data_IF_579126956491
#
_entry.id   IF_579126956491
#
_cell.length_a   1.000
_cell.length_b   1.000
_cell.length_c   1.000
_cell.angle_alpha   90.00
_cell.angle_beta   90.00
_cell.angle_gamma   90.00
#
_symmetry.space_group_name_H-M   'P 1'
#
loop_
_entity.id
_entity.type
_entity.pdbx_description
1 polymer ?
#
# COMPACT_ATOMS: atom_id res chain seq x y z
N UNK A 1 27.14 18.01 -30.21
CA UNK A 1 25.96 16.82 -29.95
C UNK A 1 24.77 17.14 -29.29
N UNK A 2 23.35 17.58 -30.44
CA UNK A 2 22.36 17.95 -30.04
C UNK A 2 21.74 17.33 -28.95
N UNK A 3 21.65 18.46 -27.48
CA UNK A 3 21.01 18.23 -26.75
C UNK A 3 19.58 18.18 -26.43
N UNK A 4 18.89 17.25 -27.99
CA UNK A 4 17.32 16.77 -28.02
C UNK A 4 16.48 17.19 -26.76
N UNK A 5 15.89 18.08 -26.37
CA UNK A 5 15.20 17.92 -25.18
C UNK A 5 14.61 16.36 -24.96
N UNK A 6 14.79 15.87 -24.05
CA UNK A 6 13.74 14.69 -23.39
C UNK A 6 13.15 15.40 -22.08
N UNK A 7 11.82 15.74 -22.44
CA UNK A 7 11.06 15.61 -21.54
C UNK A 7 10.39 15.05 -19.90
N UNK A 8 10.83 13.59 -20.41
CA UNK A 8 10.03 12.62 -19.67
C UNK A 8 11.56 11.55 -19.19
N UNK A 9 11.63 10.79 -18.42
CA UNK A 9 12.45 10.32 -17.54
C UNK A 9 12.64 8.52 -18.88
N UNK A 10 11.28 8.23 -19.35
CA UNK A 10 11.00 7.33 -19.94
C UNK A 10 11.39 7.52 -21.71
N UNK A 11 11.92 8.39 -22.03
CA UNK A 11 13.00 8.94 -22.86
C UNK A 11 14.30 8.54 -22.86
N UNK A 12 14.89 8.33 -21.67
CA UNK A 12 16.22 8.08 -21.40
C UNK A 12 16.28 6.98 -22.26
N UNK A 13 18.06 6.51 -23.20
CA UNK A 13 18.38 5.83 -23.38
C UNK A 13 18.77 4.63 -22.94
N UNK A 14 18.93 4.96 -21.54
CA UNK A 14 19.34 4.04 -20.70
C UNK A 14 18.39 3.93 -19.67
N UNK A 15 16.93 4.63 -19.91
CA UNK A 15 15.95 3.61 -19.36
C UNK A 15 15.57 2.67 -19.91
N UNK A 16 15.40 1.46 -18.67
CA UNK A 16 15.07 1.10 -17.40
C UNK A 16 16.56 1.31 -16.58
N UNK A 17 17.74 1.24 -17.30
CA UNK A 17 18.71 1.00 -16.43
C UNK A 17 19.86 2.18 -16.07
N UNK A 18 19.02 2.43 -15.35
CA UNK A 18 19.84 3.91 -14.75
C UNK A 18 20.90 3.29 -13.75
N UNK A 19 22.10 4.27 -13.94
CA UNK A 19 23.26 4.46 -12.99
C UNK A 19 23.34 5.68 -12.06
N UNK A 20 23.31 5.24 -11.06
CA UNK A 20 23.32 6.16 -9.77
C UNK A 20 25.00 6.16 -9.52
N UNK A 21 25.12 7.75 -8.48
CA UNK A 21 26.50 7.71 -7.97
C UNK A 21 26.16 6.99 -6.50
N UNK A 22 26.84 5.94 -5.98
CA UNK A 22 26.58 5.41 -4.67
C UNK A 22 27.13 6.14 -3.52
N UNK A 23 28.15 7.05 -4.16
CA UNK A 23 28.95 8.00 -2.89
C UNK A 23 28.35 9.06 -2.28
N UNK A 24 27.62 9.44 -3.95
CA UNK A 24 26.84 11.14 -3.47
C UNK A 24 25.58 10.78 -2.92
N UNK A 25 25.11 9.04 -3.00
CA UNK A 25 24.32 8.97 -2.24
C UNK A 25 23.91 8.17 -0.75
N UNK A 26 25.59 8.05 -0.22
CA UNK A 26 25.23 7.09 0.68
C UNK A 26 24.81 8.09 2.04
N UNK A 27 25.48 9.16 2.09
CA UNK A 27 25.10 10.31 3.11
C UNK A 27 23.15 10.28 3.02
N UNK A 28 22.86 10.63 2.14
CA UNK A 28 21.38 10.48 2.15
C UNK A 28 20.54 9.36 2.63
N UNK A 29 21.20 8.54 1.81
CA UNK A 29 20.82 7.52 2.62
C UNK A 29 20.84 7.15 4.22
N UNK A 30 21.91 7.52 4.58
CA UNK A 30 22.39 6.51 5.96
C UNK A 30 21.52 7.93 6.78
N UNK A 31 20.78 8.89 6.10
CA UNK A 31 20.11 10.17 6.93
C UNK A 31 18.68 9.48 7.07
N UNK A 32 18.42 8.88 5.72
CA UNK A 32 16.79 8.35 5.82
C UNK A 32 16.91 7.43 6.59
N UNK A 33 17.52 6.36 6.47
CA UNK A 33 17.71 5.27 7.36
C UNK A 33 17.94 5.33 8.87
N UNK A 34 18.67 6.17 9.39
CA UNK A 34 18.54 6.55 10.60
C UNK A 34 17.15 7.24 11.26
N UNK A 35 16.62 7.91 10.40
CA UNK A 35 15.79 8.78 10.34
C UNK A 35 13.78 7.88 10.62
N UNK A 36 13.76 6.93 9.79
CA UNK A 36 13.02 5.68 9.56
C UNK A 36 13.36 4.85 10.96
N UNK A 37 14.48 4.58 11.00
CA UNK A 37 14.83 3.61 12.32
C UNK A 37 14.28 4.23 13.65
N UNK A 38 14.96 5.63 13.85
CA UNK A 38 14.17 6.53 15.09
C UNK A 38 12.27 6.61 15.06
N UNK A 39 11.70 6.51 13.97
CA UNK A 39 10.39 6.42 14.03
C UNK A 39 9.74 5.17 13.87
N UNK A 40 10.36 4.18 13.57
CA UNK A 40 9.58 2.98 14.25
C UNK A 40 10.03 2.03 15.71
N UNK A 41 11.40 2.84 16.46
CA UNK A 41 11.51 2.37 17.29
C UNK A 41 10.33 3.00 18.58
N UNK A 42 10.26 4.34 18.35
CA UNK A 42 9.30 5.61 18.68
C UNK A 42 8.11 4.53 18.63
N UNK A 43 7.76 4.59 17.34
CA UNK A 43 6.02 3.98 17.31
C UNK A 43 5.57 2.36 17.93
N UNK A 44 6.80 1.98 18.49
CA UNK A 44 7.27 0.72 19.00
C UNK A 44 6.77 0.73 20.40
N UNK A 45 7.03 2.01 21.23
CA UNK A 45 6.94 2.28 22.55
C UNK A 45 5.89 2.38 22.80
N UNK A 46 5.31 3.53 21.38
CA UNK A 46 3.72 3.71 21.48
C UNK A 46 2.49 3.04 21.63
N UNK A 47 1.66 2.02 22.61
CA UNK A 47 0.57 1.20 22.81
C UNK A 47 -0.23 1.15 21.23
N UNK A 48 -0.79 0.13 21.15
CA UNK A 48 -1.30 -0.20 19.82
C UNK A 48 -2.37 0.40 19.39
N UNK A 49 -3.42 1.14 20.56
CA UNK A 49 -4.11 2.00 20.32
C UNK A 49 -4.11 3.31 19.61
N UNK A 50 -2.94 4.14 19.88
CA UNK A 50 -2.12 5.33 19.81
C UNK A 50 -1.07 4.97 18.17
N UNK A 51 -1.30 3.70 18.39
CA UNK A 51 -0.70 3.47 16.94
C UNK A 51 -1.51 3.16 15.83
N UNK A 52 -2.70 3.02 15.80
CA UNK A 52 -3.55 2.74 14.80
C UNK A 52 -4.06 3.95 14.78
N UNK A 53 -4.47 5.14 16.12
CA UNK A 53 -5.13 6.46 15.40
C UNK A 53 -4.06 6.80 14.80
N UNK A 54 -3.01 6.85 15.15
CA UNK A 54 -1.74 7.73 13.94
C UNK A 54 -1.90 6.80 12.48
N UNK A 55 -1.94 5.90 12.45
CA UNK A 55 -2.09 5.03 11.23
C UNK A 55 -2.66 5.67 10.74
N UNK A 56 -4.61 5.69 10.78
CA UNK A 56 -5.45 6.07 10.28
C UNK A 56 -5.55 7.39 9.88
N UNK A 57 -5.12 8.44 10.58
CA UNK A 57 -4.73 10.22 10.44
C UNK A 57 -3.76 10.27 9.15
N UNK A 58 -2.51 9.34 9.53
CA UNK A 58 -1.47 9.33 8.31
C UNK A 58 -2.12 8.96 6.83
N UNK A 59 -2.87 7.75 6.71
CA UNK A 59 -4.18 7.29 5.73
C UNK A 59 -4.72 8.07 4.92
N UNK A 60 -5.43 8.85 5.63
CA UNK A 60 -6.57 9.74 5.38
C UNK A 60 -5.19 10.85 4.78
N UNK A 61 -4.78 11.32 5.10
CA UNK A 61 -4.17 12.57 4.42
C UNK A 61 -3.26 11.82 3.04
N UNK A 62 -2.89 10.56 3.14
CA UNK A 62 -2.03 10.58 2.13
C UNK A 62 -3.30 10.44 0.99
N UNK A 63 -4.34 9.28 1.61
CA UNK A 63 -5.62 9.22 0.21
C UNK A 63 -6.35 10.58 -0.13
N UNK A 64 -6.27 11.46 0.45
CA UNK A 64 -6.99 13.02 -0.20
C UNK A 64 -5.64 13.50 -0.65
N UNK A 65 -4.54 13.63 -0.56
CA UNK A 65 -3.51 14.24 -0.82
C UNK A 65 -2.89 13.98 -2.45
N UNK A 66 -3.00 12.31 -2.08
CA UNK A 66 -2.32 11.48 -3.17
C UNK A 66 -3.82 11.65 -4.65
N UNK A 67 -5.20 11.73 -4.02
CA UNK A 67 -5.96 11.50 -5.03
C UNK A 67 -5.92 13.23 -5.37
N UNK A 68 -5.71 14.65 -4.78
CA UNK A 68 -5.39 15.51 -5.30
C UNK A 68 -4.89 16.25 -6.50
N UNK A 69 -3.56 14.99 -6.46
CA UNK A 69 -2.46 14.91 -7.61
C UNK A 69 -3.12 14.95 -8.96
N UNK A 70 -4.02 13.95 -8.75
CA UNK A 70 -5.14 13.33 -10.23
C UNK A 70 -6.10 14.21 -10.18
N UNK A 71 -6.17 15.06 -9.40
CA UNK A 71 -7.46 15.90 -10.13
C UNK A 71 -8.33 15.75 -9.04
N UNK A 72 -8.54 14.41 -8.21
CA UNK A 72 -9.73 13.81 -7.57
C UNK A 72 -10.25 14.59 -5.85
N UNK A 73 -10.78 14.99 -5.52
CA UNK A 73 -11.62 15.99 -4.56
C UNK A 73 -12.41 14.84 -3.87
N UNK A 74 -11.56 14.00 -2.81
CA UNK A 74 -12.37 12.80 -1.95
C UNK A 74 -12.99 13.88 -1.29
N UNK A 75 -14.44 13.10 -0.57
CA UNK A 75 -15.09 13.21 0.47
C UNK A 75 -14.46 12.68 1.88
N UNK A 76 -13.41 13.85 3.18
CA UNK A 76 -12.91 13.13 3.49
C UNK A 76 -13.44 12.12 5.19
N UNK A 77 -14.51 12.81 5.50
CA UNK A 77 -15.82 11.97 6.12
C UNK A 77 -15.45 10.32 5.34
N UNK A 78 -16.13 10.56 4.18
CA UNK A 78 -16.07 9.22 3.45
C UNK A 78 -14.78 8.68 3.62
N UNK A 79 -13.62 8.88 3.14
CA UNK A 79 -12.58 8.10 3.42
C UNK A 79 -12.04 8.14 5.14
N UNK A 80 -12.40 8.73 5.79
CA UNK A 80 -12.33 8.09 7.05
C UNK A 80 -13.43 7.11 7.73
N UNK A 81 -14.25 7.07 7.14
CA UNK A 81 -15.08 6.08 7.42
C UNK A 81 -14.94 4.71 6.78
N UNK A 82 -14.23 4.70 5.64
CA UNK A 82 -13.35 3.32 5.16
C UNK A 82 -12.64 2.82 5.38
N UNK A 83 -11.45 4.08 5.85
CA UNK A 83 -10.39 3.68 6.82
C UNK A 83 -10.24 2.84 8.01
N UNK A 84 -11.17 3.44 8.41
CA UNK A 84 -11.72 3.33 10.32
C UNK A 84 -11.98 1.64 10.39
N UNK A 85 -12.56 1.12 9.16
CA UNK A 85 -13.53 0.44 9.03
C UNK A 85 -12.65 -0.94 8.45
N UNK A 86 -11.19 -0.54 7.60
CA UNK A 86 -10.34 -1.72 7.70
C UNK A 86 -9.30 -1.60 8.30
N UNK A 87 -9.36 -0.56 8.84
CA UNK A 87 -8.09 -0.89 10.48
C UNK A 87 -8.97 -1.14 11.59
N UNK A 88 -10.29 -1.33 11.77
CA UNK A 88 -10.92 -1.93 12.58
C UNK A 88 -10.65 -3.56 12.52
N UNK A 89 -10.88 -3.74 11.50
CA UNK A 89 -10.87 -5.51 10.58
C UNK A 89 -9.52 -5.90 11.08
N UNK A 90 -8.62 -5.04 10.81
CA UNK A 90 -7.25 -5.63 10.88
C UNK A 90 -7.10 -6.10 12.24
N UNK A 91 -7.71 -5.07 13.31
CA UNK A 91 -7.27 -4.93 14.80
C UNK A 91 -8.33 -6.06 15.62
N UNK A 92 -9.14 -6.34 14.23
CA UNK A 92 -10.70 -7.29 15.28
C UNK A 92 -11.47 -6.32 15.86
N UNK A 93 -11.69 -5.25 15.63
CA UNK A 93 -12.89 -4.59 16.46
C UNK A 93 -13.47 -3.97 15.36
N UNK A 94 -14.69 -4.64 15.48
CA UNK A 94 -16.00 -4.01 14.72
C UNK A 94 -16.31 -3.02 15.01
N UNK A 95 -16.17 -2.12 14.11
CA UNK A 95 -16.71 -0.34 14.46
C UNK A 95 -18.05 -0.73 13.89
N UNK A 96 -19.54 -0.07 14.65
CA UNK A 96 -20.67 -0.57 14.39
C UNK A 96 -20.85 0.82 13.05
N UNK A 97 -22.59 0.38 12.47
CA UNK A 97 -23.00 0.51 11.10
C UNK A 97 -22.15 2.05 10.78
N UNK A 98 -21.28 2.10 9.59
CA UNK A 98 -20.87 3.72 9.43
C UNK A 98 -21.65 3.87 8.04
N UNK A 99 -21.21 4.96 7.52
CA UNK A 99 -22.60 6.04 6.96
C UNK A 99 -22.38 5.13 5.72
N UNK A 100 -23.13 5.47 4.60
CA UNK A 100 -23.40 5.05 3.14
C UNK A 100 -22.20 4.79 2.75
N UNK A 101 -21.79 4.15 1.32
CA UNK A 101 -20.40 3.94 0.75
C UNK A 101 -20.26 4.52 -0.40
N UNK A 102 -19.40 5.45 -0.94
CA UNK A 102 -19.11 5.84 -1.90
C UNK A 102 -18.16 5.14 -2.57
N UNK A 103 -18.63 4.51 -3.29
CA UNK A 103 -17.71 3.68 -3.96
C UNK A 103 -16.70 3.89 -4.68
N UNK A 104 -16.29 5.12 -4.89
CA UNK A 104 -14.82 5.77 -5.89
C UNK A 104 -13.53 5.60 -4.44
N UNK A 105 -14.64 6.41 -3.41
CA UNK A 105 -13.55 6.37 -2.22
C UNK A 105 -13.50 5.24 -2.25
N UNK A 106 -14.04 3.96 -2.00
CA UNK A 106 -13.51 2.44 -1.41
C UNK A 106 -12.45 1.64 -2.42
N UNK A 107 -12.80 2.08 -3.70
CA UNK A 107 -11.57 1.94 -4.63
C UNK A 107 -9.78 2.23 -4.62
N UNK A 108 -10.61 3.85 -4.00
CA UNK A 108 -9.07 4.49 -3.75
C UNK A 108 -8.37 3.50 -2.50
N UNK A 109 -8.92 3.84 -1.43
CA UNK A 109 -8.45 3.20 -0.05
C UNK A 109 -8.16 1.86 -0.16
N UNK A 110 -9.20 0.76 -1.05
CA UNK A 110 -8.65 -0.78 -0.91
C UNK A 110 -7.26 -0.54 -1.78
N UNK A 111 -6.89 0.46 -3.14
CA UNK A 111 -5.58 0.51 -3.88
C UNK A 111 -4.68 0.61 -3.01
N UNK A 112 -4.85 1.93 -2.31
CA UNK A 112 -4.01 2.55 -1.29
C UNK A 112 -3.29 1.25 -0.16
N UNK A 113 -4.38 0.42 0.43
CA UNK A 113 -3.78 -0.09 1.70
C UNK A 113 -2.94 -1.46 1.11
N UNK A 114 -3.84 -1.71 -0.24
CA UNK A 114 -2.73 -2.91 -1.45
C UNK A 114 -1.62 -2.55 -1.46
N UNK A 115 -1.28 -1.31 -2.03
CA UNK A 115 0.01 -0.53 -2.38
C UNK A 115 1.14 -0.70 -0.79
N UNK A 116 0.58 0.08 0.20
CA UNK A 116 1.14 0.33 1.67
C UNK A 116 1.04 -1.10 2.11
N UNK A 117 0.74 -1.59 2.03
CA UNK A 117 0.64 -3.59 2.21
C UNK A 117 1.36 -4.37 2.54
N UNK A 118 1.52 -4.12 0.64
CA UNK A 118 1.90 -5.57 -0.22
C UNK A 118 3.76 -4.95 -0.60
N UNK A 119 3.66 -3.67 -0.58
CA UNK A 119 5.16 -3.27 -1.47
C UNK A 119 6.03 -4.04 -1.19
N UNK A 120 6.23 -4.70 -0.26
CA UNK A 120 7.63 -5.89 -0.02
C UNK A 120 7.47 -7.00 -1.48
N UNK A 121 6.49 -7.22 -1.71
CA UNK A 121 6.09 -8.55 -2.55
C UNK A 121 6.66 -8.19 -4.50
N UNK A 122 7.05 -7.86 -4.51
CA UNK A 122 7.42 -7.30 -6.09
C UNK A 122 8.93 -6.73 -6.03
N UNK A 123 9.39 -6.46 -4.56
CA UNK A 123 11.08 -6.27 -4.76
C UNK A 123 11.99 -6.89 -5.76
N UNK A 124 12.02 -6.55 -6.86
CA UNK A 124 12.87 -7.47 -7.84
C UNK A 124 12.39 -7.83 -8.67
N UNK A 125 11.24 -7.52 -9.12
CA UNK A 125 10.25 -7.83 -10.28
C UNK A 125 11.09 -6.87 -12.05
N UNK A 126 11.67 -7.17 -12.80
CA UNK A 126 11.46 -6.18 -13.89
C UNK A 126 10.45 -5.88 -14.48
N UNK A 127 10.51 -3.96 -14.99
CA UNK A 127 9.24 -3.38 -15.31
C UNK A 127 8.32 -4.61 -16.10
N UNK A 128 8.71 -5.19 -17.02
CA UNK A 128 7.82 -5.95 -17.82
C UNK A 128 7.20 -7.04 -17.44
N UNK A 129 7.53 -7.64 -15.91
CA UNK A 129 6.45 -8.38 -14.91
C UNK A 129 5.80 -7.49 -13.99
N UNK A 130 5.80 -6.32 -14.32
CA UNK A 130 4.62 -5.30 -13.02
C UNK A 130 3.00 -5.88 -13.53
N UNK A 131 2.92 -6.48 -14.28
CA UNK A 131 1.21 -6.93 -15.01
C UNK A 131 1.18 -8.38 -14.25
N UNK A 132 2.00 -8.87 -14.59
CA UNK A 132 2.48 -10.56 -13.89
C UNK A 132 2.23 -10.61 -12.37
N UNK A 133 2.86 -9.34 -11.88
CA UNK A 133 2.87 -9.08 -10.38
C UNK A 133 1.70 -8.78 -9.84
N UNK A 134 0.81 -8.26 -10.87
CA UNK A 134 -1.00 -8.21 -10.29
C UNK A 134 -1.67 -9.15 -10.61
N UNK A 135 -1.52 -10.43 -11.54
CA UNK A 135 -2.03 -11.09 -11.78
C UNK A 135 -1.64 -12.40 -11.44
N UNK A 136 -0.91 -12.68 -10.67
CA UNK A 136 -0.39 -14.36 -9.94
C UNK A 136 -1.06 -13.98 -8.22
N UNK A 137 -1.26 -12.45 -7.89
CA UNK A 137 -2.02 -12.60 -6.74
C UNK A 137 -2.93 -12.36 -6.31
N UNK A 138 -4.05 -11.98 -7.59
CA UNK A 138 -5.58 -12.21 -7.66
C UNK A 138 -5.61 -13.35 -6.97
N UNK A 139 -4.47 -15.00 -7.88
CA UNK A 139 -5.35 -15.82 -7.50
C UNK A 139 -4.78 -16.70 -6.53
N UNK A 140 -3.51 -15.78 -5.27
CA UNK A 140 -3.09 -16.09 -4.22
C UNK A 140 -4.26 -16.13 -3.20
N UNK A 141 -5.50 -15.15 -3.39
CA UNK A 141 -6.39 -14.96 -2.19
C UNK A 141 -8.00 -15.89 -2.31
N UNK A 142 -7.66 -16.68 -3.35
CA UNK A 142 -8.21 -18.04 -3.58
C UNK A 142 -8.38 -19.18 -3.43
N UNK A 143 -6.66 -19.30 -2.47
CA UNK A 143 -6.38 -20.63 -2.35
C UNK A 143 -6.10 -21.33 -0.95
N UNK A 144 -7.26 -20.42 0.22
CA UNK A 144 -7.30 -21.07 1.16
C UNK A 144 -8.62 -21.45 1.68
N UNK A 145 -9.59 -21.86 0.86
CA UNK A 145 -10.86 -23.28 1.36
C UNK A 145 -9.90 -24.53 1.64
N UNK A 146 -9.40 -24.71 3.01
CA UNK A 146 -9.23 -25.97 3.73
C UNK A 146 -9.97 -27.00 2.76
N UNK A 147 -10.04 -27.96 2.85
CA UNK A 147 -10.23 -29.60 2.19
C UNK A 147 -11.57 -29.60 3.35
N UNK A 148 -12.79 -29.23 2.99
CA UNK A 148 -13.44 -29.49 4.00
C UNK A 148 -13.62 -30.89 4.14
N UNK A 149 -13.42 -31.80 5.40
CA UNK A 149 -13.67 -32.94 5.59
C UNK A 149 -15.40 -33.28 6.13
N UNK A 150 -15.95 -33.05 4.97
CA UNK A 150 -17.03 -33.83 5.20
C UNK A 150 -16.74 -35.17 5.94
N UNK A 151 -17.53 -35.87 6.48
CA UNK A 151 -17.50 -37.41 7.02
C UNK A 151 -18.33 -37.64 6.58
N UNK A 152 -18.19 -39.11 5.34
CA UNK A 152 -18.91 -40.08 5.27
C UNK A 152 -19.24 -41.21 6.78
N UNK A 153 -20.32 -40.70 7.17
CA UNK A 153 -20.89 -42.15 7.70
C UNK A 153 -21.09 -43.24 6.38
N UNK A 154 -20.69 -44.21 6.43
CA UNK A 154 -21.18 -45.21 6.02
C UNK A 154 -21.56 -46.48 6.75
N UNK A 155 -22.87 -46.89 6.69
CA UNK A 155 -23.46 -47.93 7.69
C UNK A 155 -22.60 -49.11 6.89
N UNK A 156 -22.83 -50.41 8.15
CA UNK A 156 -22.95 -51.68 7.95
C UNK A 156 -21.44 -51.95 8.32
#
# INVERSE_FOLDING_TARGET
MESGEKIFLWQADDWPDWRYDLTALASPLAEVSRAQGMLIGRLAEVGFAWREQASLAVLIEEAVKTSEIEGEQLNVESVRSSLARYLGVRSGVRLGALAPVDRNVEGVVEMMLDATGRANGCAGVPFSGLGECHDVRAGADQGRAGPSVVGDLAPV
#
